data_IF_810199397709
#
_entry.id   IF_810199397709
#
_cell.length_a   1.000
_cell.length_b   1.000
_cell.length_c   1.000
_cell.angle_alpha   90.00
_cell.angle_beta   90.00
_cell.angle_gamma   90.00
#
_symmetry.space_group_name_H-M   'P 1'
#
loop_
_entity.id
_entity.type
_entity.pdbx_description
1 polymer ?
#
# COMPACT_ATOMS: atom_id res chain seq x y z
N UNK A 1 4.84 28.50 24.63
CA UNK A 1 4.95 27.01 24.44
C UNK A 1 4.96 25.95 23.26
N UNK A 2 5.98 24.76 23.22
CA UNK A 2 5.97 24.00 22.57
C UNK A 2 5.03 22.91 22.28
N UNK A 3 4.29 22.45 21.42
CA UNK A 3 3.02 21.49 21.88
C UNK A 3 3.43 20.54 20.70
N UNK A 4 3.20 19.39 21.15
CA UNK A 4 3.01 18.25 20.31
C UNK A 4 2.29 17.92 19.67
N UNK A 5 2.93 17.47 18.42
CA UNK A 5 0.97 17.43 17.14
C UNK A 5 0.83 15.64 16.71
N UNK A 6 0.40 14.86 16.30
CA UNK A 6 0.52 14.04 15.77
C UNK A 6 -0.78 14.33 14.24
N UNK A 7 -0.52 13.80 13.33
CA UNK A 7 -1.54 13.67 12.19
C UNK A 7 -1.59 13.77 10.65
N UNK A 8 -2.17 13.43 9.61
CA UNK A 8 -1.79 13.66 8.46
C UNK A 8 -1.87 14.78 8.04
N UNK A 9 -2.27 15.73 8.94
CA UNK A 9 -2.00 17.72 9.24
C UNK A 9 -0.82 17.90 9.36
N UNK A 10 0.50 17.30 10.26
CA UNK A 10 1.77 17.43 10.43
C UNK A 10 2.01 16.74 9.42
N UNK A 11 2.51 15.55 9.23
CA UNK A 11 3.14 15.00 8.10
C UNK A 11 3.07 15.82 6.56
N UNK A 12 2.05 16.09 6.43
CA UNK A 12 1.62 16.53 4.75
C UNK A 12 3.05 18.53 4.96
N UNK A 13 2.55 19.12 6.01
CA UNK A 13 3.79 20.25 5.42
C UNK A 13 5.33 19.98 5.87
N UNK A 14 5.20 18.90 6.58
CA UNK A 14 6.76 18.04 6.93
C UNK A 14 7.99 17.81 5.07
N UNK A 15 6.45 17.12 4.81
CA UNK A 15 6.71 16.58 3.90
C UNK A 15 6.89 17.34 2.07
N UNK A 16 5.99 18.93 2.18
CA UNK A 16 6.54 19.61 1.64
C UNK A 16 7.22 20.59 1.96
N UNK A 17 7.96 20.75 3.55
CA UNK A 17 9.31 21.48 3.49
C UNK A 17 10.72 20.49 3.00
N UNK A 18 10.17 19.08 2.69
CA UNK A 18 11.18 18.36 2.48
C UNK A 18 12.07 18.29 1.43
N UNK A 19 10.49 19.02 0.57
CA UNK A 19 10.68 18.83 -1.55
C UNK A 19 11.08 19.99 -1.51
N UNK A 20 10.44 21.02 -0.59
CA UNK A 20 10.96 22.57 -0.95
C UNK A 20 12.81 22.37 -0.89
N UNK A 21 13.09 21.99 0.26
CA UNK A 21 14.64 21.69 0.30
C UNK A 21 15.40 21.27 -0.93
N UNK A 22 14.74 19.56 -1.65
CA UNK A 22 15.18 19.09 -3.01
C UNK A 22 15.15 20.23 -3.96
N UNK A 23 14.62 21.05 -4.00
CA UNK A 23 14.13 21.59 -5.65
C UNK A 23 15.40 22.73 -4.67
N UNK A 24 16.01 23.65 -3.69
CA UNK A 24 16.46 24.46 -3.43
C UNK A 24 17.45 23.64 -3.77
N UNK A 25 18.02 22.61 -3.34
CA UNK A 25 19.68 22.37 -3.73
C UNK A 25 19.47 21.96 -5.21
N UNK A 26 18.79 21.31 -5.96
CA UNK A 26 18.57 21.39 -7.45
C UNK A 26 18.79 22.42 -7.95
N UNK A 27 17.91 23.40 -7.56
CA UNK A 27 18.14 24.99 -8.19
C UNK A 27 19.48 25.58 -8.29
N UNK A 28 20.20 25.59 -6.76
CA UNK A 28 21.34 25.69 -6.49
C UNK A 28 22.85 24.99 -7.63
N UNK A 29 22.31 23.91 -8.07
CA UNK A 29 23.60 23.08 -9.01
C UNK A 29 22.81 23.01 -10.11
N UNK A 30 22.01 24.39 -10.50
CA UNK A 30 21.27 24.62 -12.09
C UNK A 30 20.70 23.13 -12.62
N UNK A 31 20.02 22.01 -11.88
CA UNK A 31 19.29 21.19 -12.34
C UNK A 31 18.23 21.46 -12.70
N UNK A 32 17.72 20.94 -13.70
CA UNK A 32 16.34 21.24 -14.42
C UNK A 32 15.37 19.61 -13.45
N UNK A 33 14.44 19.94 -13.28
CA UNK A 33 13.46 18.92 -12.74
C UNK A 33 12.00 18.57 -12.92
N UNK A 34 11.19 17.44 -12.69
CA UNK A 34 10.08 17.64 -12.87
C UNK A 34 9.29 17.15 -11.89
N UNK A 35 8.12 17.12 -11.78
CA UNK A 35 7.58 16.46 -10.80
C UNK A 35 7.44 14.81 -11.02
N UNK A 36 7.53 14.67 -11.82
CA UNK A 36 7.80 12.82 -11.86
C UNK A 36 8.56 12.57 -11.96
N UNK A 37 10.34 13.29 -11.72
CA UNK A 37 11.42 13.39 -11.39
C UNK A 37 11.33 13.10 -9.61
N UNK A 38 11.29 14.07 -8.92
CA UNK A 38 11.29 14.35 -7.77
C UNK A 38 9.85 13.10 -6.79
N UNK A 39 9.06 13.01 -7.43
CA UNK A 39 8.31 12.16 -7.08
C UNK A 39 8.63 10.65 -6.94
N UNK A 40 9.82 10.27 -8.28
CA UNK A 40 10.26 8.96 -8.39
C UNK A 40 11.34 8.41 -7.40
N UNK A 41 11.98 9.54 -7.47
CA UNK A 41 13.30 9.82 -6.03
C UNK A 41 12.72 9.68 -4.33
N UNK A 42 11.50 10.41 -4.22
CA UNK A 42 11.09 10.19 -3.23
C UNK A 42 10.52 8.89 -2.78
N UNK A 43 9.66 8.36 -3.80
CA UNK A 43 9.51 7.36 -3.43
C UNK A 43 10.08 5.52 -3.57
N UNK A 44 11.35 5.88 -4.33
CA UNK A 44 12.21 4.76 -4.36
C UNK A 44 13.23 4.93 -3.01
N UNK A 45 13.38 6.22 -2.35
CA UNK A 45 14.11 6.23 -1.47
C UNK A 45 13.69 6.47 0.12
N UNK A 46 12.48 6.48 -0.32
CA UNK A 46 11.54 6.67 1.30
C UNK A 46 12.00 5.27 2.47
N UNK A 47 12.03 5.48 3.20
CA UNK A 47 12.59 4.54 4.28
C UNK A 47 11.43 3.73 5.24
N UNK A 48 11.07 2.70 4.91
CA UNK A 48 10.09 1.76 6.09
C UNK A 48 10.23 1.40 6.92
N UNK A 49 9.15 2.16 7.86
CA UNK A 49 9.52 1.85 9.61
C UNK A 49 8.84 0.47 9.86
N UNK A 50 10.05 -0.38 10.78
CA UNK A 50 10.01 -1.64 10.98
C UNK A 50 8.87 -1.93 11.96
N UNK A 51 8.41 -3.15 11.62
CA UNK A 51 7.26 -3.61 12.48
C UNK A 51 5.84 -3.00 12.23
N UNK A 52 5.83 -2.11 11.18
CA UNK A 52 4.33 -1.54 10.49
C UNK A 52 3.91 -2.25 9.60
N UNK A 53 2.52 -2.30 9.03
CA UNK A 53 2.51 -2.76 7.98
C UNK A 53 2.33 -1.61 6.81
N UNK A 54 2.79 -2.50 5.61
CA UNK A 54 2.67 -1.55 4.44
C UNK A 54 2.06 -0.78 3.87
N UNK A 55 1.25 -1.30 4.05
CA UNK A 55 -0.32 -0.48 3.78
C UNK A 55 -0.83 0.38 4.89
N UNK A 56 -0.29 0.28 5.89
CA UNK A 56 -0.37 1.41 7.23
C UNK A 56 0.73 2.65 6.76
N UNK A 57 2.00 2.85 5.99
CA UNK A 57 2.70 3.33 5.96
C UNK A 57 3.03 3.98 4.58
N UNK A 58 2.12 2.96 3.90
CA UNK A 58 2.54 3.49 2.40
C UNK A 58 4.20 3.18 1.71
N UNK A 59 4.98 4.11 1.63
CA UNK A 59 5.87 3.74 0.83
C UNK A 59 7.05 4.52 1.85
N UNK A 60 6.96 5.10 2.96
CA UNK A 60 7.20 5.13 4.37
C UNK A 60 7.87 6.84 4.89
N UNK A 61 8.82 6.90 5.47
CA UNK A 61 8.87 8.01 5.66
C UNK A 61 10.15 8.67 4.58
N UNK A 62 10.27 9.92 4.15
CA UNK A 62 10.76 10.52 3.30
C UNK A 62 12.20 10.74 3.94
N UNK A 63 13.57 10.38 2.71
CA UNK A 63 14.73 10.80 3.29
C UNK A 63 14.88 11.26 2.03
N UNK A 64 15.20 13.43 2.94
CA UNK A 64 15.52 13.96 1.42
C UNK A 64 17.26 13.85 1.00
N UNK A 65 17.98 13.10 2.14
CA UNK A 65 19.53 13.29 1.63
C UNK A 65 19.32 12.43 0.44
N UNK A 66 18.80 11.35 1.00
CA UNK A 66 18.94 10.15 -0.18
C UNK A 66 17.73 9.88 -1.47
N UNK A 67 16.66 11.39 -1.37
CA UNK A 67 16.25 11.22 -2.54
C UNK A 67 16.89 12.17 -3.41
N UNK A 68 17.97 13.50 -2.81
CA UNK A 68 19.10 13.87 -3.51
C UNK A 68 19.98 13.26 -4.01
N UNK A 69 20.51 12.62 -3.69
CA UNK A 69 21.75 11.56 -4.13
C UNK A 69 20.99 10.92 -5.27
N UNK A 70 20.09 10.06 -5.12
CA UNK A 70 18.96 9.48 -6.14
C UNK A 70 19.02 10.45 -7.64
N UNK A 71 18.91 11.77 -7.25
CA UNK A 71 18.22 12.80 -8.41
C UNK A 71 19.73 12.96 -8.58
N UNK A 72 20.87 13.34 -8.49
CA UNK A 72 22.15 13.61 -8.94
C UNK A 72 23.07 12.43 -9.43
N UNK A 73 22.44 10.98 -9.06
CA UNK A 73 22.60 9.74 -9.85
C UNK A 73 22.18 10.05 -10.76
N UNK A 74 21.22 10.06 -11.25
CA UNK A 74 20.30 9.88 -12.54
C UNK A 74 19.85 11.47 -13.04
N UNK A 75 20.67 12.26 -12.87
CA UNK A 75 20.55 13.54 -13.35
C UNK A 75 20.45 13.73 -15.12
N UNK A 76 20.71 12.75 -15.66
CA UNK A 76 21.11 12.27 -17.60
C UNK A 76 19.45 11.36 -17.95
N UNK A 77 19.00 10.80 -17.13
CA UNK A 77 17.78 9.75 -17.34
C UNK A 77 16.53 10.57 -17.98
N UNK A 78 16.33 10.03 -19.16
CA UNK A 78 15.02 10.43 -19.75
C UNK A 78 14.21 10.03 -19.02
N UNK A 79 13.73 8.57 -19.03
CA UNK A 79 13.37 8.14 -18.54
C UNK A 79 12.61 8.36 -16.98
N UNK A 80 13.18 9.28 -16.68
CA UNK A 80 12.74 9.87 -15.21
C UNK A 80 11.87 10.98 -15.44
N UNK A 81 11.21 11.84 -16.53
CA UNK A 81 10.60 12.27 -16.46
C UNK A 81 8.71 11.57 -16.97
N UNK A 82 9.08 10.60 -16.87
CA UNK A 82 7.90 9.60 -16.89
C UNK A 82 7.03 8.84 -15.79
N UNK A 83 5.63 8.99 -15.22
CA UNK A 83 5.06 8.86 -15.01
C UNK A 83 4.27 7.40 -15.23
N UNK A 84 4.48 6.38 -14.41
CA UNK A 84 3.69 5.11 -15.34
C UNK A 84 2.20 5.14 -14.18
N UNK A 85 1.07 4.88 -14.71
CA UNK A 85 -0.33 5.18 -14.05
C UNK A 85 -0.67 3.69 -14.34
N UNK A 86 -0.93 2.74 -12.97
CA UNK A 86 -1.29 1.38 -13.22
C UNK A 86 -3.04 1.54 -13.02
N UNK A 87 -3.24 0.73 -13.11
CA UNK A 87 -4.51 0.26 -13.40
C UNK A 87 -5.28 -1.28 -13.28
N UNK A 88 -5.81 -1.55 -12.36
CA UNK A 88 -6.49 -2.95 -12.21
C UNK A 88 -8.02 -2.53 -13.20
N UNK A 89 -8.24 -3.31 -14.64
CA UNK A 89 -9.40 -2.98 -15.49
C UNK A 89 -10.24 -4.32 -15.03
N UNK A 90 -10.17 -5.12 -14.23
CA UNK A 90 -10.67 -6.21 -13.95
C UNK A 90 -11.66 -5.39 -12.82
N UNK A 91 -11.39 -4.88 -11.72
CA UNK A 91 -11.87 -4.49 -10.22
C UNK A 91 -12.07 -2.84 -10.12
N UNK A 92 -11.24 -2.00 -10.93
CA UNK A 92 -10.75 -0.70 -10.78
C UNK A 92 -10.27 -0.62 -10.10
N UNK A 93 -9.30 1.00 -9.87
CA UNK A 93 -8.45 1.47 -8.54
C UNK A 93 -7.09 0.81 -9.11
N UNK A 94 -5.79 1.26 -8.39
CA UNK A 94 -4.73 0.96 -9.14
C UNK A 94 -3.71 -0.27 -7.89
N UNK A 95 -4.68 -1.00 -7.43
CA UNK A 95 -4.01 -2.28 -6.67
C UNK A 95 -5.12 -3.93 -7.38
N UNK A 96 -4.74 -4.66 -6.97
CA UNK A 96 -5.86 -5.48 -6.54
C UNK A 96 -5.89 -5.52 -4.72
N UNK A 97 -7.37 -6.08 -4.41
CA UNK A 97 -7.74 -5.88 -3.21
C UNK A 97 -9.17 -7.28 -3.45
N UNK A 98 -8.64 -8.07 -2.32
CA UNK A 98 -9.73 -9.20 -2.01
C UNK A 98 -9.76 -9.37 -0.51
N UNK A 99 -11.31 -9.28 -0.58
CA UNK A 99 -11.99 -9.37 0.75
C UNK A 99 -13.47 -10.00 0.89
N UNK A 100 -13.70 -10.81 0.12
CA UNK A 100 -15.20 -10.94 0.03
C UNK A 100 -14.90 -12.69 0.25
N UNK A 101 -15.57 -13.34 1.28
CA UNK A 101 -15.55 -14.54 0.58
C UNK A 101 -15.16 -15.99 -0.65
N UNK A 102 -16.04 -15.13 -1.64
CA UNK A 102 -15.85 -15.76 -2.99
C UNK A 102 -14.66 -14.97 -3.96
N UNK A 103 -14.13 -14.41 -3.15
CA UNK A 103 -12.86 -14.07 -4.34
C UNK A 103 -11.39 -13.82 -2.69
N UNK A 104 -11.52 -14.82 -1.86
CA UNK A 104 -10.40 -15.10 -1.05
C UNK A 104 -10.24 -16.47 -0.55
N UNK A 105 -11.38 -17.30 -1.20
CA UNK A 105 -11.17 -19.16 -1.30
C UNK A 105 -10.81 -19.57 -2.67
N UNK A 106 -10.81 -19.16 -3.68
CA UNK A 106 -10.22 -19.37 -5.23
C UNK A 106 -8.96 -18.18 -5.89
N UNK A 107 -8.53 -19.00 -6.59
CA UNK A 107 -7.58 -18.01 -7.32
C UNK A 107 -8.54 -17.47 -8.56
N UNK A 108 -7.60 -15.89 -8.37
CA UNK A 108 -8.23 -14.69 -8.60
C UNK A 108 -7.77 -14.18 -9.54
N UNK A 109 -8.06 -14.16 -11.10
CA UNK A 109 -6.77 -13.48 -12.17
C UNK A 109 -7.50 -12.01 -12.61
N UNK A 110 -6.33 -11.39 -12.29
CA UNK A 110 -6.46 -9.29 -12.56
C UNK A 110 -5.86 -8.97 -14.06
N UNK A 111 -6.30 -8.12 -14.62
CA UNK A 111 -5.91 -7.77 -15.91
C UNK A 111 -5.71 -6.69 -15.34
N UNK A 112 -4.09 -5.88 -15.36
CA UNK A 112 -3.40 -5.15 -14.81
C UNK A 112 -2.92 -4.39 -16.07
N UNK A 113 -3.35 -2.71 -16.23
CA UNK A 113 -3.03 -1.75 -17.62
C UNK A 113 -2.01 -1.03 -16.93
N UNK A 114 -0.92 -0.47 -17.42
CA UNK A 114 -0.08 0.05 -17.52
C UNK A 114 0.62 0.99 -18.53
N UNK A 115 0.48 2.39 -18.18
CA UNK A 115 0.24 3.74 -18.96
C UNK A 115 1.31 4.53 -18.79
N UNK A 116 2.34 4.69 -19.56
CA UNK A 116 3.54 5.66 -19.32
C UNK A 116 2.32 7.59 -19.23
N UNK A 117 3.24 7.88 -18.47
CA UNK A 117 2.20 9.85 -18.57
C UNK A 117 3.83 10.55 -18.93
N UNK A 118 3.76 11.26 -19.95
CA UNK A 118 4.58 12.00 -20.44
C UNK A 118 4.52 13.21 -20.02
N UNK A 119 5.91 13.98 -19.67
CA UNK A 119 5.75 14.99 -19.64
C UNK A 119 5.24 16.07 -20.26
N UNK A 120 4.25 17.13 -20.35
CA UNK A 120 3.43 18.15 -21.05
C UNK A 120 4.42 18.70 -22.16
N UNK A 121 5.97 19.08 -22.17
CA UNK A 121 6.64 19.40 -22.97
C UNK A 121 7.80 18.57 -23.77
N UNK A 122 7.41 17.17 -23.53
CA UNK A 122 7.65 16.23 -24.36
C UNK A 122 7.50 16.08 -25.77
N UNK A 123 8.47 16.22 -26.65
CA UNK A 123 8.50 15.78 -28.07
C UNK A 123 7.50 14.61 -28.49
N UNK A 124 6.60 14.74 -29.79
CA UNK A 124 5.59 13.82 -30.14
C UNK A 124 6.06 12.90 -30.51
N UNK A 125 7.66 13.14 -31.30
CA UNK A 125 8.31 11.78 -31.97
C UNK A 125 9.12 10.93 -31.10
N UNK A 126 9.25 11.20 -29.50
CA UNK A 126 9.87 10.47 -28.48
C UNK A 126 8.82 9.75 -27.91
N UNK A 127 7.17 10.19 -27.41
CA UNK A 127 6.44 9.79 -27.46
C UNK A 127 6.16 8.18 -28.19
N UNK A 128 6.32 8.98 -29.34
CA UNK A 128 5.57 7.65 -30.10
C UNK A 128 6.60 5.98 -30.20
N UNK A 129 8.20 6.72 -30.40
CA UNK A 129 9.39 6.09 -30.79
C UNK A 129 9.24 5.42 -28.73
N UNK A 130 8.59 5.57 -27.33
CA UNK A 130 9.15 5.04 -26.72
C UNK A 130 8.77 3.50 -26.71
N UNK A 131 9.70 3.19 -25.84
CA UNK A 131 9.49 0.99 -25.52
C UNK A 131 10.38 1.46 -24.21
N UNK A 132 10.11 0.31 -23.58
CA UNK A 132 10.55 0.28 -22.39
C UNK A 132 10.11 -1.11 -22.17
N UNK A 133 11.17 -2.30 -21.41
CA UNK A 133 11.86 -3.02 -21.31
C UNK A 133 11.50 -3.56 -19.82
N UNK A 134 10.41 -4.00 -19.38
CA UNK A 134 9.92 -3.95 -17.75
C UNK A 134 10.22 -5.17 -17.47
N UNK A 135 11.07 -5.81 -16.41
CA UNK A 135 11.32 -6.91 -15.80
C UNK A 135 10.36 -6.96 -14.54
N UNK A 136 9.31 -7.41 -13.81
CA UNK A 136 8.30 -8.24 -13.21
C UNK A 136 9.05 -8.75 -11.61
N UNK A 137 8.83 -8.20 -10.78
CA UNK A 137 9.15 -9.52 -9.60
C UNK A 137 8.19 -9.21 -8.81
N UNK A 138 7.53 -10.41 -7.90
CA UNK A 138 7.03 -10.27 -6.64
C UNK A 138 7.86 -11.35 -5.75
N UNK A 139 7.62 -11.14 -4.56
CA UNK A 139 8.61 -11.71 -3.25
C UNK A 139 7.89 -13.08 -2.78
N UNK A 140 6.32 -12.58 -3.09
CA UNK A 140 5.64 -14.22 -2.24
C UNK A 140 5.00 -14.85 -3.53
N UNK A 141 5.19 -16.27 -3.20
CA UNK A 141 4.46 -17.50 -3.96
C UNK A 141 3.10 -17.46 -4.22
N UNK A 142 2.57 -16.79 -3.36
CA UNK A 142 0.99 -16.93 -3.82
C UNK A 142 0.50 -15.98 -4.75
N UNK A 143 1.71 -15.64 -5.47
CA UNK A 143 1.58 -14.62 -7.10
C UNK A 143 1.79 -14.86 -8.21
N UNK A 144 0.95 -15.48 -9.31
CA UNK A 144 1.19 -15.29 -10.76
C UNK A 144 1.61 -14.28 -11.22
N UNK A 145 2.63 -13.86 -11.73
CA UNK A 145 2.97 -12.85 -12.56
C UNK A 145 3.92 -13.11 -14.44
N UNK A 146 3.02 -12.68 -15.35
CA UNK A 146 4.39 -12.70 -16.34
C UNK A 146 6.16 -12.19 -15.87
N UNK A 147 7.10 -12.75 -15.89
CA UNK A 147 8.49 -12.37 -16.13
C UNK A 147 8.95 -10.54 -16.45
N UNK A 148 8.37 -10.21 -17.42
CA UNK A 148 8.41 -9.39 -18.24
C UNK A 148 7.48 -7.92 -18.98
N UNK A 149 7.32 -7.47 -19.38
CA UNK A 149 6.21 -6.38 -20.02
C UNK A 149 7.18 -5.33 -20.94
N UNK A 150 6.67 -5.60 -21.98
CA UNK A 150 6.96 -4.21 -22.50
C UNK A 150 5.88 -3.46 -23.24
N UNK A 151 6.64 -1.66 -22.18
CA UNK A 151 5.74 -0.99 -22.01
C UNK A 151 6.37 0.08 -23.69
N UNK A 152 4.84 0.63 -24.26
CA UNK A 152 4.76 1.41 -25.20
C UNK A 152 4.56 2.82 -25.06
N UNK A 153 4.04 3.62 -26.01
CA UNK A 153 3.82 4.88 -25.37
C UNK A 153 1.69 4.81 -25.65
N UNK A 154 1.24 3.92 -25.80
CA UNK A 154 -0.19 3.41 -25.47
C UNK A 154 -0.47 2.75 -24.03
N UNK A 155 0.72 2.00 -23.36
CA UNK A 155 0.85 1.34 -22.58
C UNK A 155 0.97 -0.08 -22.50
N UNK A 156 0.43 -1.09 -21.67
CA UNK A 156 0.32 -2.19 -22.14
C UNK A 156 -0.54 -3.12 -20.78
N UNK A 157 -1.45 -4.20 -21.11
CA UNK A 157 -1.49 -5.30 -20.06
C UNK A 157 -1.16 -6.35 -19.74
N UNK A 158 -1.34 -6.86 -18.40
CA UNK A 158 -0.79 -8.35 -18.37
C UNK A 158 -1.80 -8.95 -17.20
N UNK A 159 -1.76 -9.97 -17.17
CA UNK A 159 -2.45 -11.10 -16.04
C UNK A 159 -1.62 -10.94 -14.86
N UNK A 160 -2.59 -10.46 -13.93
CA UNK A 160 -1.48 -11.37 -12.41
C UNK A 160 -2.95 -12.05 -11.43
N UNK A 161 -2.53 -13.42 -11.31
CA UNK A 161 -3.13 -14.43 -10.47
C UNK A 161 -3.08 -14.45 -9.29
N UNK A 162 -4.09 -14.63 -8.39
CA UNK A 162 -3.40 -14.22 -7.22
C UNK A 162 -4.11 -15.70 -6.09
N UNK A 163 -3.19 -16.19 -5.59
CA UNK A 163 -3.78 -17.79 -4.54
C UNK A 163 -4.44 -17.66 -3.10
N UNK A 164 -5.21 -16.48 -2.86
CA UNK A 164 -5.48 -16.39 -1.70
C UNK A 164 -5.82 -17.51 -0.98
N UNK A 165 -6.79 -18.71 -1.73
CA UNK A 165 -7.06 -19.55 -0.50
C UNK A 165 -5.78 -20.14 -0.21
N UNK A 166 -4.71 -20.51 -0.67
CA UNK A 166 -3.61 -20.65 0.47
C UNK A 166 -3.41 -20.02 1.43
N UNK A 167 -3.66 -19.14 1.66
CA UNK A 167 -3.28 -18.03 3.01
C UNK A 167 -4.05 -18.22 4.09
N UNK A 168 -3.70 -18.06 5.05
CA UNK A 168 -4.16 -18.08 6.53
C UNK A 168 -5.18 -17.14 6.99
N UNK A 169 -6.01 -16.80 7.91
CA UNK A 169 -6.51 -15.69 8.27
C UNK A 169 -5.63 -14.38 8.17
N UNK A 170 -6.16 -13.30 8.32
CA UNK A 170 -5.43 -12.08 8.31
C UNK A 170 -5.29 -11.34 7.12
N UNK A 171 -4.73 -10.42 7.39
CA UNK A 171 -4.63 -8.98 6.11
C UNK A 171 -2.82 -9.98 5.59
N UNK A 172 -2.78 -9.82 4.12
CA UNK A 172 -1.38 -10.27 3.36
C UNK A 172 -1.43 -9.22 2.23
N UNK A 173 -0.03 -8.71 2.45
CA UNK A 173 -0.04 -7.87 1.22
C UNK A 173 1.56 -8.11 0.59
N UNK A 174 1.00 -7.57 -0.81
CA UNK A 174 2.88 -7.67 -1.56
C UNK A 174 2.43 -6.99 -2.95
N UNK A 175 3.25 -7.04 -3.55
CA UNK A 175 3.67 -6.15 -4.39
C UNK A 175 3.92 -6.45 -5.87
N UNK A 176 3.50 -6.64 -7.24
CA UNK A 176 4.40 -6.68 -8.17
C UNK A 176 5.15 -5.63 -8.50
N UNK A 177 6.08 -5.87 -8.81
CA UNK A 177 7.08 -3.98 -8.84
C UNK A 177 7.66 -4.42 -10.24
N UNK A 178 7.32 -3.26 -10.89
CA UNK A 178 8.53 -3.28 -12.06
C UNK A 178 9.42 -2.73 -12.36
N UNK A 179 10.88 -2.97 -12.84
CA UNK A 179 11.78 -2.68 -13.05
C UNK A 179 12.45 -2.53 -14.48
N UNK A 180 13.01 -1.17 -14.76
CA UNK A 180 13.34 -0.62 -16.09
C UNK A 180 14.67 -2.24 -15.95
N UNK A 181 14.40 -2.91 -17.62
CA UNK A 181 15.53 -3.77 -17.48
C UNK A 181 16.61 -3.75 -18.23
N UNK A 182 16.71 -2.48 -18.62
CA UNK A 182 18.04 -1.88 -19.08
C UNK A 182 18.97 -1.08 -17.97
N UNK A 183 18.15 -0.71 -16.83
CA UNK A 183 18.45 -0.05 -15.52
C UNK A 183 17.90 -0.28 -14.27
N UNK A 184 17.84 -1.37 -13.71
CA UNK A 184 17.32 -1.89 -12.89
C UNK A 184 17.93 -1.12 -11.25
N UNK A 185 18.98 -0.67 -11.31
CA UNK A 185 19.84 0.27 -10.54
C UNK A 185 19.27 1.34 -10.07
N UNK A 186 17.92 1.90 -11.09
CA UNK A 186 17.69 2.83 -11.01
C UNK A 186 16.07 3.23 -9.77
N UNK A 187 15.95 1.72 -9.79
CA UNK A 187 14.67 1.24 -8.90
C UNK A 187 13.16 1.16 -9.96
N UNK A 188 12.85 1.05 -8.79
CA UNK A 188 11.19 -0.03 -9.12
C UNK A 188 10.39 1.81 -10.22
N UNK A 189 9.78 1.34 -11.33
CA UNK A 189 9.04 2.01 -12.27
C UNK A 189 7.32 2.21 -12.01
N UNK A 190 7.18 1.12 -11.71
CA UNK A 190 5.87 1.02 -11.15
C UNK A 190 5.57 0.20 -10.17
N UNK A 191 4.57 -0.07 -9.47
CA UNK A 191 4.24 -1.05 -8.33
C UNK A 191 2.93 -1.36 -8.69
N UNK A 192 2.43 -2.72 -8.00
CA UNK A 192 1.16 -3.29 -8.63
C UNK A 192 0.73 -3.58 -6.83
N UNK A 193 0.53 -2.80 -6.10
CA UNK A 193 -0.25 -3.33 -4.28
C UNK A 193 -1.33 -4.47 -4.60
N UNK A 194 -0.77 -5.26 -4.16
CA UNK A 194 -1.63 -6.38 -3.78
C UNK A 194 -1.85 -6.50 -2.11
N UNK A 195 -3.60 -6.42 -1.67
CA UNK A 195 -3.98 -6.54 -0.56
C UNK A 195 -5.00 -7.61 -0.19
N UNK A 196 -4.67 -8.87 0.36
CA UNK A 196 -5.99 -10.01 0.87
C UNK A 196 -6.49 -8.95 2.52
N UNK A 197 -7.63 -9.54 2.61
CA UNK A 197 -8.48 -9.73 3.98
C UNK A 197 -8.81 -11.06 3.95
N UNK A 198 -8.52 -12.33 4.44
CA UNK A 198 -9.13 -13.43 4.71
C UNK A 198 -9.47 -13.18 6.30
N UNK A 199 -11.01 -13.71 6.55
CA UNK A 199 -11.50 -13.34 7.32
C UNK A 199 -11.30 -14.97 8.47
N UNK A 200 -11.29 -15.21 9.53
CA UNK A 200 -11.59 -16.03 10.27
C UNK A 200 -12.70 -16.78 10.01
N UNK A 201 -12.77 -18.02 10.19
CA UNK A 201 -14.25 -18.73 10.38
C UNK A 201 -14.91 -18.38 11.80
N UNK A 202 -16.67 -18.46 12.16
CA UNK A 202 -16.16 -18.33 13.02
C UNK A 202 -17.42 -19.39 13.03
N UNK A 203 -17.08 -20.32 14.55
CA UNK A 203 -17.90 -21.62 15.09
C UNK A 203 -19.34 -21.20 14.75
N UNK A 204 -20.29 -21.85 14.42
CA UNK A 204 -21.55 -21.70 13.77
C UNK A 204 -22.63 -22.68 14.46
N UNK A 205 -21.68 -23.31 15.53
CA UNK A 205 -22.59 -23.89 16.76
C UNK A 205 -22.81 -23.24 17.72
N UNK A 206 -24.28 -23.05 17.81
CA UNK A 206 -24.85 -22.40 19.19
C UNK A 206 -24.32 -22.53 20.68
N UNK A 207 -24.01 -21.24 21.35
CA UNK A 207 -23.91 -19.78 20.35
C UNK A 207 -22.38 -19.89 19.67
N UNK A 208 -22.99 -19.05 18.61
CA UNK A 208 -22.06 -18.74 17.54
C UNK A 208 -20.91 -17.80 18.52
N UNK A 209 -19.64 -18.05 18.37
CA UNK A 209 -18.26 -17.62 19.34
C UNK A 209 -17.14 -17.41 18.69
N UNK A 210 -16.54 -16.62 18.65
CA UNK A 210 -15.04 -16.66 18.83
C UNK A 210 -14.12 -16.33 19.94
N UNK A 211 -13.09 -16.77 19.91
CA UNK A 211 -12.40 -15.87 21.35
C UNK A 211 -10.82 -16.11 20.96
N UNK A 212 -10.57 -15.45 20.56
CA UNK A 212 -8.93 -15.32 20.90
C UNK A 212 -7.72 -14.24 22.33
N UNK A 213 -6.68 -15.13 22.66
CA UNK A 213 -5.80 -14.33 23.79
C UNK A 213 -4.98 -13.41 22.89
N UNK A 214 -5.40 -11.92 22.93
CA UNK A 214 -4.33 -11.06 22.73
C UNK A 214 -3.26 -10.69 23.75
N UNK A 215 -1.87 -10.02 23.23
CA UNK A 215 -0.94 -9.59 23.84
C UNK A 215 -0.88 -8.01 23.32
N UNK A 216 -1.79 -6.74 23.80
CA UNK A 216 -1.64 -5.43 23.21
C UNK A 216 -0.86 -4.87 23.33
N UNK A 217 0.26 -4.56 23.13
CA UNK A 217 1.44 -3.29 23.07
C UNK A 217 1.00 -1.82 22.83
N UNK A 218 1.55 -0.97 23.64
CA UNK A 218 1.12 0.61 23.42
C UNK A 218 1.43 1.10 22.21
N UNK A 219 0.45 1.52 21.32
CA UNK A 219 0.54 2.02 19.79
C UNK A 219 0.69 1.51 19.20
N UNK A 220 0.37 -0.09 19.50
CA UNK A 220 0.48 -1.12 18.48
C UNK A 220 -1.49 -1.28 17.98
N UNK A 221 -1.86 -1.53 16.67
CA UNK A 221 -2.61 -1.89 16.24
C UNK A 221 -2.79 -3.46 16.25
N UNK A 222 -3.58 -4.51 16.68
CA UNK A 222 -3.57 -5.40 16.79
C UNK A 222 -5.06 -5.32 15.39
N UNK A 223 -5.14 -6.39 14.43
CA UNK A 223 -6.25 -6.35 13.82
C UNK A 223 -7.07 -7.88 13.30
N UNK A 224 -7.97 -8.23 13.84
CA UNK A 224 -9.17 -9.41 13.40
C UNK A 224 -9.61 -9.34 12.48
N UNK A 225 -9.76 -10.28 11.74
CA UNK A 225 -11.05 -10.61 10.66
C UNK A 225 -11.56 -11.61 10.61
N UNK A 226 -13.24 -11.49 11.06
CA UNK A 226 -13.87 -12.56 11.15
C UNK A 226 -14.76 -12.74 10.08
N UNK A 227 -15.11 -13.84 9.53
CA UNK A 227 -16.09 -14.14 8.69
C UNK A 227 -17.47 -13.98 9.24
N UNK A 228 -18.58 -12.95 8.91
CA UNK A 228 -19.65 -12.94 10.01
C UNK A 228 -20.83 -13.67 9.19
N UNK A 229 -21.40 -14.97 9.99
CA UNK A 229 -22.41 -16.17 9.50
C UNK A 229 -23.56 -15.04 8.61
N UNK A 230 -23.86 -15.66 8.04
CA UNK A 230 -24.93 -15.53 7.47
C UNK A 230 -26.38 -15.02 8.49
N UNK A 231 -26.62 -13.99 8.61
CA UNK A 231 -28.32 -14.01 9.02
C UNK A 231 -27.59 -13.54 10.91
N UNK A 232 -26.04 -13.28 10.90
CA UNK A 232 -26.03 -12.47 12.07
C UNK A 232 -26.49 -11.26 12.46
N UNK A 233 -26.98 -10.37 13.19
CA UNK A 233 -27.16 -9.31 12.85
C UNK A 233 -26.69 -8.48 14.40
N UNK A 234 -26.05 -9.12 15.48
CA UNK A 234 -25.38 -8.53 16.61
C UNK A 234 -23.96 -9.39 16.90
N UNK A 235 -23.50 -8.65 17.47
CA UNK A 235 -22.16 -9.27 18.30
C UNK A 235 -21.81 -8.43 19.72
N UNK A 236 -21.89 -9.66 20.16
CA UNK A 236 -21.26 -8.52 22.05
C UNK A 236 -19.87 -9.45 21.81
N UNK A 237 -19.01 -8.24 22.63
CA UNK A 237 -17.93 -8.27 22.34
C UNK A 237 -17.23 -8.18 23.70
N UNK A 238 -16.72 -9.31 24.64
CA UNK A 238 -16.59 -9.18 26.04
C UNK A 238 -14.71 -9.18 25.98
N UNK A 239 -14.28 -8.10 26.78
CA UNK A 239 -13.19 -8.37 27.01
C UNK A 239 -12.79 -8.43 28.62
N UNK A 240 -11.44 -9.68 28.91
CA UNK A 240 -11.24 -10.35 29.92
C UNK A 240 -9.84 -10.00 29.84
N UNK A 241 -9.63 -9.17 30.85
CA UNK A 241 -8.23 -9.40 31.50
C UNK A 241 -7.44 -9.93 32.28
N UNK A 242 -6.28 -10.35 32.16
CA UNK A 242 -5.59 -11.31 33.20
C UNK A 242 -5.13 -10.48 34.19
N UNK A 243 -4.33 -10.71 35.67
CA UNK A 243 -3.96 -9.78 36.03
C UNK A 243 -3.20 -9.09 35.49
N UNK A 244 -3.54 -7.47 36.06
CA UNK A 244 -2.80 -5.98 35.83
C UNK A 244 -2.66 -5.49 36.80
N UNK A 245 -1.37 -4.80 36.42
CA UNK A 245 -1.91 -3.39 37.93
C UNK A 245 -2.20 -2.18 37.11
N UNK A 246 -3.00 -1.61 37.53
CA UNK A 246 -3.36 0.03 37.21
C UNK A 246 -4.93 0.01 36.35
N UNK A 247 -4.60 0.73 35.54
CA UNK A 247 -5.56 1.14 34.90
C UNK A 247 -5.35 1.31 33.47
N UNK A 248 -5.59 0.16 32.47
CA UNK A 248 -5.39 0.66 31.16
C UNK A 248 -6.78 0.87 29.89
N UNK A 249 -6.63 1.69 29.01
CA UNK A 249 -7.29 2.23 28.29
C UNK A 249 -6.97 2.03 26.72
N UNK A 250 -8.11 0.85 26.58
CA UNK A 250 -8.02 0.17 25.33
C UNK A 250 -9.13 1.14 24.46
N UNK A 251 -8.56 1.20 22.67
CA UNK A 251 -9.67 1.50 21.61
C UNK A 251 -10.07 0.51 20.79
N UNK A 252 -11.18 0.17 20.78
CA UNK A 252 -11.62 -0.93 19.77
C UNK A 252 -12.35 -0.27 18.48
N UNK A 253 -11.94 -0.48 17.50
CA UNK A 253 -12.34 0.18 16.22
C UNK A 253 -13.53 -1.42 15.21
N UNK A 254 -14.38 -1.17 15.29
CA UNK A 254 -14.86 -2.66 14.47
C UNK A 254 -15.55 -2.00 13.16
N UNK A 255 -15.48 -2.57 12.63
CA UNK A 255 -15.42 -1.84 10.64
C UNK A 255 -16.37 -3.26 10.38
N UNK A 256 -17.52 -2.89 9.33
CA UNK A 256 -18.36 -3.96 8.97
C UNK A 256 -17.40 -3.79 7.15
N UNK A 257 -16.98 -4.76 6.86
CA UNK A 257 -16.34 -4.43 5.33
C UNK A 257 -17.54 -4.97 4.64
N UNK A 258 -18.70 -4.13 3.95
CA UNK A 258 -19.59 -4.06 3.21
C UNK A 258 -18.69 -3.87 1.99
N UNK A 259 -19.19 -4.40 0.27
CA UNK A 259 -19.37 -4.09 -0.64
C UNK A 259 -19.88 -2.56 -1.13
N UNK A 260 -18.81 -2.04 -1.78
CA UNK A 260 -18.95 -0.98 -1.95
C UNK A 260 -19.45 0.18 -0.81
N UNK A 261 -19.28 0.13 0.16
CA UNK A 261 -19.26 0.77 1.35
C UNK A 261 -18.18 1.73 1.70
N UNK A 262 -17.85 2.88 2.47
CA UNK A 262 -16.50 3.05 2.97
C UNK A 262 -16.48 2.94 4.42
N UNK A 263 -15.29 2.82 5.02
CA UNK A 263 -15.11 2.38 6.22
C UNK A 263 -15.76 3.46 7.59
N UNK A 264 -16.09 4.59 7.18
CA UNK A 264 -16.58 5.76 7.92
C UNK A 264 -18.56 5.59 7.99
N UNK A 265 -18.81 4.63 7.29
CA UNK A 265 -20.18 4.08 7.09
C UNK A 265 -20.71 3.04 8.06
N UNK A 266 -19.12 2.09 8.37
CA UNK A 266 -19.88 1.24 8.44
C UNK A 266 -19.13 1.00 9.86
N UNK A 267 -18.25 1.66 10.12
CA UNK A 267 -17.32 1.99 11.33
C UNK A 267 -18.11 2.53 12.61
N UNK A 268 -17.75 1.45 13.82
CA UNK A 268 -17.89 1.89 15.24
C UNK A 268 -16.41 2.07 16.21
N UNK A 269 -16.73 3.21 16.83
CA UNK A 269 -15.05 3.42 17.57
C UNK A 269 -15.42 3.45 19.42
N UNK A 270 -15.30 2.04 20.12
CA UNK A 270 -15.49 2.68 21.50
C UNK A 270 -14.03 2.82 22.27
N UNK A 271 -14.16 3.57 22.96
CA UNK A 271 -13.25 3.40 24.44
C UNK A 271 -13.59 2.73 25.51
N UNK A 272 -12.68 1.72 25.99
CA UNK A 272 -13.07 0.86 27.06
C UNK A 272 -11.90 0.90 27.70
N UNK A 273 -12.16 1.30 29.34
CA UNK A 273 -11.32 1.26 29.88
C UNK A 273 -11.46 -0.20 31.17
N UNK A 274 -10.40 -0.79 31.27
CA UNK A 274 -9.49 -1.83 32.18
C UNK A 274 -8.79 -1.82 33.20
N UNK A 275 -9.53 -2.01 34.24
CA UNK A 275 -9.02 -2.42 35.94
C UNK A 275 -8.52 -3.81 36.16
N UNK A 276 -7.42 -3.33 36.85
CA UNK A 276 -6.73 -4.22 37.45
C UNK A 276 -7.35 -4.94 38.92
#
# INVERSE_FOLDING_TARGET
GNMMMNGTSMSSPSACGGIALLLSGLKQQDQKWTPHRIRRAIVNTAKQIPNVERFAQGRGVLQVDKAFEYLEANKGAKDHDLRFVVINRSQGGRGIYLREAYNTDRAVASTIGVTPTFHEAADNAEKVAFEMRVNLECADPWVDHPKHVVLMHGGRSFSVETHPQSLTAGMHYTEVVGYDADHPERGPVFRVPITVLKGEAVDTAEPVHWSEKLTLTPGHIDRNFLEVPQGATWADVVFRTGEMDGTRRIVMHTVQEVPGQTFSEGGTRQYITVRG
#
